data_IF_664563023738
#
_entry.id   IF_664563023738
#
_cell.length_a   1.000
_cell.length_b   1.000
_cell.length_c   1.000
_cell.angle_alpha   90.00
_cell.angle_beta   90.00
_cell.angle_gamma   90.00
#
_symmetry.space_group_name_H-M   'P 1'
#
loop_
_entity.id
_entity.type
_entity.pdbx_description
1 polymer ?
#
# COMPACT_ATOMS: atom_id res chain seq x y z
N UNK A 1 16.31 10.93 -19.88
CA UNK A 1 14.94 11.25 -19.93
C UNK A 1 14.67 9.47 -18.88
N UNK A 2 15.28 8.09 -19.47
CA UNK A 2 14.84 6.78 -18.69
C UNK A 2 15.58 7.35 -17.61
N UNK A 3 16.67 7.25 -17.07
CA UNK A 3 17.19 6.99 -15.72
C UNK A 3 16.92 8.29 -14.78
N UNK A 4 16.36 9.38 -15.06
CA UNK A 4 15.58 10.51 -14.45
C UNK A 4 14.41 9.53 -13.71
N UNK A 5 13.21 8.94 -14.63
CA UNK A 5 12.14 8.07 -14.83
C UNK A 5 12.20 7.13 -13.61
N UNK A 6 13.59 6.45 -13.61
CA UNK A 6 13.79 5.19 -13.18
C UNK A 6 14.43 5.94 -11.32
N UNK A 7 14.99 6.96 -11.16
CA UNK A 7 15.27 7.03 -10.03
C UNK A 7 14.17 7.51 -9.43
N UNK A 8 13.15 8.57 -10.24
CA UNK A 8 11.47 8.70 -9.16
C UNK A 8 11.03 7.70 -9.42
N UNK A 9 10.78 6.55 -10.08
CA UNK A 9 10.07 5.96 -9.86
C UNK A 9 10.52 4.82 -8.58
N UNK A 10 12.21 4.29 -8.14
CA UNK A 10 12.58 4.11 -7.02
C UNK A 10 12.04 5.07 -5.99
N UNK A 11 12.40 6.37 -6.03
CA UNK A 11 12.01 7.17 -5.04
C UNK A 11 10.28 6.99 -4.78
N UNK A 12 9.35 7.14 -5.73
CA UNK A 12 8.04 6.95 -5.06
C UNK A 12 7.94 5.15 -4.60
N UNK A 13 8.21 4.69 -5.03
CA UNK A 13 7.87 3.36 -4.51
C UNK A 13 8.64 2.09 -3.11
N UNK A 14 10.08 3.64 -2.75
CA UNK A 14 10.44 3.14 -1.86
C UNK A 14 9.27 4.09 -0.73
N UNK A 15 8.71 4.89 -0.74
CA UNK A 15 7.81 5.58 0.32
C UNK A 15 6.89 5.02 0.26
N UNK A 16 6.37 4.11 -0.81
CA UNK A 16 5.44 2.99 -0.77
C UNK A 16 5.77 2.09 0.00
N UNK A 17 6.71 1.67 -0.01
CA UNK A 17 7.46 0.35 0.94
C UNK A 17 7.86 0.64 2.32
N UNK A 18 7.98 2.00 2.65
CA UNK A 18 8.33 1.99 3.78
C UNK A 18 7.15 2.38 4.47
N UNK A 19 6.31 3.12 4.19
CA UNK A 19 4.93 3.41 4.81
C UNK A 19 4.47 1.73 5.28
N UNK A 20 4.28 0.87 4.08
CA UNK A 20 3.65 -0.55 4.57
C UNK A 20 5.05 -1.07 5.64
N UNK A 21 6.21 -1.00 5.21
CA UNK A 21 6.54 -1.72 6.52
C UNK A 21 6.76 -1.01 7.82
N UNK A 22 6.75 0.03 8.13
CA UNK A 22 6.47 0.59 8.95
C UNK A 22 5.12 0.11 9.86
N UNK A 23 4.13 0.58 9.36
CA UNK A 23 2.82 -0.27 9.59
C UNK A 23 3.07 -2.03 9.59
N UNK A 24 3.59 -2.80 9.06
CA UNK A 24 3.78 -4.51 9.33
C UNK A 24 4.34 -4.53 10.80
N UNK A 25 5.49 -3.57 10.60
CA UNK A 25 6.39 -3.87 12.03
C UNK A 25 5.61 -3.50 13.59
N UNK A 26 4.79 -2.81 13.52
CA UNK A 26 3.73 -2.53 14.57
C UNK A 26 2.74 -3.63 14.67
N UNK A 27 3.12 -5.05 13.86
CA UNK A 27 1.93 -5.64 14.01
C UNK A 27 1.92 -6.70 15.36
N UNK A 28 3.17 -6.82 15.78
CA UNK A 28 3.66 -7.93 17.08
C UNK A 28 3.34 -6.82 18.49
N UNK A 29 3.25 -5.61 18.37
CA UNK A 29 2.76 -4.54 19.48
C UNK A 29 0.89 -4.66 19.60
N UNK A 30 0.62 -4.13 18.29
CA UNK A 30 -1.23 -3.99 18.30
C UNK A 30 -1.54 -5.63 18.27
N UNK A 31 -0.79 -6.77 18.41
CA UNK A 31 -1.88 -8.17 18.96
C UNK A 31 -1.91 -8.39 20.62
N UNK A 32 -1.25 -7.47 21.50
CA UNK A 32 -0.96 -7.53 23.40
C UNK A 32 -2.09 -6.62 23.11
N UNK A 33 -2.62 -5.30 22.22
CA UNK A 33 -3.82 -4.70 22.53
C UNK A 33 -5.20 -5.16 22.91
N UNK A 34 -5.52 -4.36 23.48
CA UNK A 34 -7.09 -4.59 23.67
C UNK A 34 -8.11 -4.07 22.28
N UNK A 35 -9.35 -4.33 22.69
CA UNK A 35 -9.83 -4.11 21.15
C UNK A 35 -10.01 -1.83 21.34
N UNK A 36 -10.14 -1.70 22.36
CA UNK A 36 -10.41 -0.32 22.92
C UNK A 36 -8.98 0.54 22.52
N UNK A 37 -8.12 0.29 22.96
CA UNK A 37 -6.63 0.91 22.49
C UNK A 37 -6.25 -0.01 21.08
N UNK A 38 -6.94 -0.87 20.49
CA UNK A 38 -6.39 -1.06 19.20
C UNK A 38 -7.09 -0.37 18.35
N UNK A 39 -8.35 0.46 18.22
CA UNK A 39 -9.61 1.11 17.38
C UNK A 39 -9.06 2.63 17.94
N UNK A 40 -8.48 3.16 19.46
CA UNK A 40 -7.95 4.27 19.49
C UNK A 40 -6.79 4.64 18.61
N UNK A 41 -6.13 4.05 18.09
CA UNK A 41 -4.26 3.73 17.81
C UNK A 41 -4.91 4.32 16.10
N UNK A 42 -5.86 3.85 15.26
CA UNK A 42 -6.35 3.90 13.94
C UNK A 42 -6.32 5.12 13.23
N UNK A 43 -6.86 5.54 14.32
CA UNK A 43 -6.57 7.38 12.99
C UNK A 43 -5.39 8.38 13.31
N UNK A 44 -4.02 7.88 13.55
CA UNK A 44 -3.16 8.28 13.63
C UNK A 44 -2.34 8.13 12.25
N UNK A 45 -2.93 7.20 11.39
CA UNK A 45 -2.44 7.02 9.81
C UNK A 45 -3.19 8.28 8.92
N UNK A 46 -4.49 8.96 9.39
CA UNK A 46 -4.75 9.85 8.97
C UNK A 46 -4.55 10.99 9.45
N UNK A 47 -4.01 11.97 8.01
CA UNK A 47 -4.56 11.62 6.71
C UNK A 47 -3.04 11.15 6.66
N UNK A 48 -2.26 11.66 6.69
CA UNK A 48 -0.60 11.09 6.35
C UNK A 48 -0.45 9.97 5.43
N UNK A 49 -1.16 8.92 5.97
CA UNK A 49 -0.71 7.94 5.12
C UNK A 49 -1.18 7.72 4.08
N UNK A 50 -2.89 8.58 3.88
CA UNK A 50 -3.63 8.65 2.81
C UNK A 50 -2.50 9.61 1.65
N UNK A 51 -2.02 10.60 2.12
CA UNK A 51 -1.36 11.26 1.20
C UNK A 51 0.27 10.33 0.52
N UNK A 52 0.80 9.78 1.69
CA UNK A 52 1.74 8.40 1.47
C UNK A 52 1.19 7.82 0.39
N UNK A 53 0.17 6.80 0.27
CA UNK A 53 -0.56 6.11 -0.56
C UNK A 53 -0.49 6.61 -2.04
N UNK A 54 -1.40 8.14 -1.83
CA UNK A 54 -1.14 8.65 -2.97
C UNK A 54 0.16 8.92 -3.74
N UNK A 55 1.00 9.72 -3.58
CA UNK A 55 2.26 9.83 -3.67
C UNK A 55 3.05 8.85 -4.18
N UNK A 56 3.50 7.38 -3.11
CA UNK A 56 3.97 6.58 -3.17
C UNK A 56 3.31 5.15 -3.96
N UNK A 57 2.56 5.23 -3.66
CA UNK A 57 1.72 3.73 -4.11
C UNK A 57 1.20 4.33 -5.59
N UNK A 58 0.55 5.27 -5.85
CA UNK A 58 -0.42 5.19 -7.34
C UNK A 58 0.78 6.08 -8.26
N UNK A 59 1.90 7.18 -7.42
CA UNK A 59 2.81 7.91 -8.06
C UNK A 59 3.67 6.67 -8.66
N UNK A 60 3.76 5.76 -7.71
CA UNK A 60 5.00 4.39 -7.71
C UNK A 60 4.61 3.83 -9.04
N UNK A 61 2.93 3.54 -9.03
CA UNK A 61 2.77 2.30 -10.10
C UNK A 61 2.67 2.88 -11.40
N UNK A 62 2.47 4.33 -11.70
CA UNK A 62 2.26 5.37 -12.71
C UNK A 62 3.92 5.17 -13.26
N UNK A 63 4.57 5.80 -11.90
CA UNK A 63 5.96 5.77 -12.53
C UNK A 63 6.32 4.63 -13.54
N UNK A 64 6.43 3.66 -12.53
CA UNK A 64 6.62 1.68 -13.03
C UNK A 64 5.97 1.91 -14.57
N UNK A 65 4.59 2.27 -14.55
CA UNK A 65 3.91 1.55 -15.73
C UNK A 65 4.61 2.56 -16.94
N UNK A 66 4.86 3.60 -16.45
CA UNK A 66 5.60 4.70 -17.75
C UNK A 66 7.34 3.78 -18.18
N UNK A 67 7.84 3.85 -16.92
CA UNK A 67 8.97 3.34 -16.66
C UNK A 67 9.09 1.95 -17.93
N UNK A 68 8.38 1.20 -17.92
CA UNK A 68 8.14 0.20 -18.21
C UNK A 68 7.83 -0.26 -19.97
N UNK A 69 7.10 0.91 -20.01
CA UNK A 69 6.62 1.48 -21.67
C UNK A 69 7.68 1.72 -22.34
N UNK A 70 8.74 2.72 -21.51
CA UNK A 70 10.00 3.32 -22.54
C UNK A 70 10.94 2.07 -22.36
N UNK A 71 10.68 1.17 -21.63
CA UNK A 71 11.85 -0.15 -21.78
C UNK A 71 11.94 -1.32 -22.79
N UNK A 72 12.74 -1.32 -23.73
CA UNK A 72 12.88 -2.03 -24.76
C UNK A 72 12.36 -3.37 -24.68
N UNK A 73 11.03 -3.99 -25.09
CA UNK A 73 10.75 -5.69 -24.80
C UNK A 73 12.22 -6.50 -25.50
N UNK A 74 11.94 -7.74 -24.09
CA UNK A 74 13.17 -8.65 -24.66
C UNK A 74 14.26 -8.97 -23.54
N UNK A 75 14.39 -7.40 -23.25
CA UNK A 75 15.57 -6.68 -22.48
C UNK A 75 15.51 -7.22 -20.75
N UNK A 76 16.58 -7.96 -20.15
CA UNK A 76 16.54 -7.96 -18.46
C UNK A 76 16.17 -6.56 -17.55
N UNK A 77 16.31 -5.71 -18.64
CA UNK A 77 15.69 -4.46 -17.71
C UNK A 77 14.00 -4.59 -17.63
N UNK A 78 13.06 -4.55 -18.86
CA UNK A 78 11.93 -4.86 -19.19
C UNK A 78 11.32 -5.88 -18.30
N UNK A 79 11.63 -7.05 -18.09
CA UNK A 79 11.26 -8.05 -17.11
C UNK A 79 11.19 -7.59 -15.54
N UNK A 80 12.69 -7.34 -15.32
CA UNK A 80 12.62 -6.34 -13.97
C UNK A 80 11.69 -5.49 -13.47
N UNK A 81 11.44 -4.58 -14.29
CA UNK A 81 10.59 -3.91 -14.43
C UNK A 81 8.76 -3.98 -14.80
N UNK A 82 8.61 -5.09 -15.85
CA UNK A 82 7.83 -5.55 -15.46
C UNK A 82 6.86 -6.41 -14.61
N UNK A 83 7.80 -7.20 -13.81
CA UNK A 83 8.08 -7.92 -12.12
C UNK A 83 7.90 -6.99 -11.21
N UNK A 84 8.19 -5.81 -11.09
CA UNK A 84 7.82 -4.85 -10.49
C UNK A 84 6.79 -4.41 -10.10
N UNK A 85 6.33 -3.93 -11.67
CA UNK A 85 5.05 -3.39 -11.95
C UNK A 85 4.25 -4.25 -11.46
N UNK A 86 4.02 -5.80 -11.62
CA UNK A 86 3.29 -6.69 -11.09
C UNK A 86 3.20 -6.50 -9.43
N UNK A 87 3.88 -6.60 -9.15
CA UNK A 87 4.13 -6.56 -7.49
C UNK A 87 3.21 -5.29 -6.93
N UNK A 88 3.43 -4.21 -7.52
CA UNK A 88 2.85 -2.92 -7.10
C UNK A 88 1.27 -2.87 -7.75
N UNK A 89 0.91 -3.86 -8.57
CA UNK A 89 -0.45 -4.25 -8.87
C UNK A 89 -0.86 -5.29 -7.74
N UNK A 90 -0.15 -6.01 -7.62
CA UNK A 90 -0.79 -6.63 -6.43
C UNK A 90 -1.26 -6.08 -5.03
N UNK A 91 -0.05 -5.45 -4.34
CA UNK A 91 -0.20 -4.20 -3.73
C UNK A 91 -1.83 -3.70 -3.41
N UNK A 92 -2.07 -3.05 -5.15
CA UNK A 92 -2.58 -2.42 -4.85
C UNK A 92 -4.26 -2.95 -4.86
N UNK A 93 -4.48 -4.45 -5.37
CA UNK A 93 -5.02 -5.28 -5.28
C UNK A 93 -5.33 -5.50 -4.04
N UNK A 94 -4.07 -6.07 -3.17
CA UNK A 94 -4.25 -6.47 -1.49
C UNK A 94 -5.26 -5.29 -0.63
N UNK A 95 -4.72 -3.80 -1.15
CA UNK A 95 -5.46 -3.08 -0.69
C UNK A 95 -6.90 -2.86 -0.99
N UNK A 96 -7.39 -2.59 -2.37
CA UNK A 96 -9.18 -2.42 -2.51
C UNK A 96 -9.69 -3.67 -2.27
N UNK A 97 -8.76 -4.96 -2.23
CA UNK A 97 -10.06 -6.44 -1.88
C UNK A 97 -9.78 -6.50 -0.18
N UNK A 98 -8.20 -6.42 0.60
CA UNK A 98 -8.31 -6.76 2.11
C UNK A 98 -8.58 -5.88 3.33
N UNK A 99 -7.61 -4.31 2.72
CA UNK A 99 -7.35 -3.24 3.46
C UNK A 99 -8.90 -2.43 3.83
N UNK A 100 -9.48 -1.99 2.72
CA UNK A 100 -9.96 -1.01 2.75
C UNK A 100 -11.37 -1.33 2.73
N UNK A 101 -12.06 -2.66 2.53
CA UNK A 101 -13.33 -2.98 2.94
C UNK A 101 -13.62 -2.69 4.82
N UNK A 102 -12.24 -3.19 5.34
CA UNK A 102 -12.18 -3.11 6.81
C UNK A 102 -12.04 -1.46 7.31
N UNK A 103 -11.35 -0.39 6.51
CA UNK A 103 -11.28 0.56 6.71
C UNK A 103 -12.32 1.80 6.87
N UNK A 104 -13.80 1.42 6.43
CA UNK A 104 -15.26 1.41 6.28
C UNK A 104 -15.56 1.45 7.41
N UNK A 105 -14.71 0.37 8.02
CA UNK A 105 -16.18 0.31 9.92
C UNK A 105 -14.84 0.63 10.75
N UNK A 106 -13.68 0.97 10.45
CA UNK A 106 -12.85 1.41 11.60
C UNK A 106 -12.62 3.39 11.43
N UNK A 107 -13.25 4.30 10.38
CA UNK A 107 -13.23 5.31 10.16
C UNK A 107 -14.83 5.50 10.21
N UNK A 108 -15.50 4.96 10.72
CA UNK A 108 -16.83 5.32 10.57
C UNK A 108 -17.13 6.18 11.29
N UNK A 109 -16.59 6.37 12.42
CA UNK A 109 -16.89 7.31 13.80
C UNK A 109 -15.93 8.54 13.55
N UNK A 110 -14.46 8.37 12.49
CA UNK A 110 -13.73 9.48 12.49
C UNK A 110 -14.03 10.94 11.84
N UNK A 111 -13.37 12.05 11.99
CA UNK A 111 -13.92 13.17 11.59
C UNK A 111 -13.11 13.51 10.19
N UNK A 112 -13.41 12.76 9.14
CA UNK A 112 -12.62 13.32 8.04
C UNK A 112 -13.05 13.85 7.03
N UNK A 113 -12.17 14.73 6.37
CA UNK A 113 -12.47 15.44 5.00
C UNK A 113 -13.79 15.36 4.26
N UNK A 114 -13.91 16.14 3.46
CA UNK A 114 -15.13 15.22 2.36
C UNK A 114 -14.23 14.59 0.96
N UNK A 115 -13.29 14.82 0.69
CA UNK A 115 -12.79 14.06 -0.34
C UNK A 115 -12.61 12.33 0.42
N UNK A 116 -11.77 12.28 2.09
CA UNK A 116 -11.66 11.57 2.53
C UNK A 116 -12.79 10.68 2.86
N UNK A 117 -14.27 11.23 3.33
CA UNK A 117 -15.39 10.60 3.51
C UNK A 117 -15.63 9.50 1.76
N UNK A 118 -16.18 10.56 0.93
CA UNK A 118 -16.27 9.99 -0.48
C UNK A 118 -15.30 8.92 -0.83
N UNK A 119 -13.80 9.27 -0.55
CA UNK A 119 -13.00 7.79 -0.59
C UNK A 119 -13.36 6.99 0.05
N UNK A 120 -13.30 6.57 1.46
CA UNK A 120 -13.51 5.29 1.91
C UNK A 120 -15.09 4.82 2.39
N UNK A 121 -16.17 5.68 1.78
CA UNK A 121 -17.47 5.12 1.58
C UNK A 121 -17.45 4.23 -0.09
N UNK A 122 -16.94 4.31 -0.74
CA UNK A 122 -16.28 3.68 -2.10
C UNK A 122 -16.60 2.21 -2.00
N UNK A 123 -16.51 0.98 -2.61
CA UNK A 123 -16.54 -0.04 -2.92
C UNK A 123 -17.18 -1.14 -1.68
N UNK A 124 -16.63 -2.22 -1.86
CA UNK A 124 -17.14 -2.82 -0.72
C UNK A 124 -16.51 -2.75 0.75
N UNK A 125 -17.94 -2.77 2.32
CA UNK A 125 -17.74 -2.77 3.01
C UNK A 125 -17.09 -4.16 3.44
N UNK A 126 -16.34 -4.28 4.71
CA UNK A 126 -16.88 -5.66 5.64
C UNK A 126 -18.12 -5.53 6.59
N UNK A 127 -18.60 -6.51 7.24
CA UNK A 127 -19.77 -6.06 8.15
C UNK A 127 -19.07 -5.86 9.97
N UNK A 128 -19.67 -4.69 10.20
CA UNK A 128 -19.46 -4.64 11.45
C UNK A 128 -19.74 -5.51 12.61
N UNK A 129 -20.57 -6.10 12.26
CA UNK A 129 -20.72 -7.61 12.98
C UNK A 129 -19.39 -8.58 13.06
N UNK A 130 -18.50 -8.81 12.12
CA UNK A 130 -17.71 -9.28 13.03
C UNK A 130 -17.07 -9.67 14.15
N UNK A 131 -16.29 -10.73 14.60
CA UNK A 131 -15.32 -10.14 15.76
C UNK A 131 -14.51 -8.97 15.53
N UNK A 132 -14.26 -8.26 16.01
CA UNK A 132 -12.97 -7.24 16.10
C UNK A 132 -11.44 -7.93 15.39
N UNK A 133 -11.15 -8.98 15.89
CA UNK A 133 -10.16 -9.96 16.26
C UNK A 133 -9.96 -10.27 14.83
N UNK A 134 -11.29 -10.70 14.16
CA UNK A 134 -10.82 -11.57 12.69
C UNK A 134 -11.05 -9.87 11.59
N UNK A 135 -11.41 -8.44 12.12
CA UNK A 135 -10.95 -7.25 10.69
C UNK A 135 -9.67 -6.71 11.02
N UNK A 136 -9.11 -6.96 12.19
CA UNK A 136 -7.70 -6.64 12.82
C UNK A 136 -6.75 -7.40 11.97
N UNK A 137 -7.15 -8.90 12.15
CA UNK A 137 -6.13 -9.71 11.48
C UNK A 137 -6.21 -9.75 9.99
N UNK A 138 -7.28 -9.47 9.64
CA UNK A 138 -7.51 -9.54 8.16
C UNK A 138 -6.39 -7.95 7.45
N UNK A 139 -6.83 -6.64 8.61
CA UNK A 139 -6.00 -5.63 7.95
C UNK A 139 -4.56 -5.95 8.30
N UNK A 140 -4.23 -6.17 9.38
CA UNK A 140 -2.87 -6.45 9.78
C UNK A 140 -2.02 -6.85 8.74
N UNK A 141 -2.89 -8.26 8.60
CA UNK A 141 -1.73 -8.75 7.36
C UNK A 141 -2.04 -8.61 6.29
N UNK A 142 -3.03 -7.85 5.98
CA UNK A 142 -2.92 -7.24 4.20
C UNK A 142 -1.67 -6.02 3.86
N UNK A 143 -1.52 -5.42 5.07
CA UNK A 143 -0.28 -4.21 5.36
C UNK A 143 0.91 -5.67 5.83
N UNK A 144 1.34 -6.32 6.37
CA UNK A 144 2.31 -7.54 5.72
C UNK A 144 2.37 -8.06 4.63
N UNK A 145 1.13 -8.01 3.71
CA UNK A 145 1.35 -8.60 2.18
C UNK A 145 1.77 -7.24 1.64
N UNK A 146 1.12 -6.45 1.39
CA UNK A 146 1.29 -4.84 0.73
C UNK A 146 3.29 -4.53 1.15
N UNK A 147 3.99 -5.13 2.62
CA UNK A 147 4.98 -4.40 2.69
C UNK A 147 6.08 -5.64 1.53
N UNK A 148 5.68 -6.70 1.77
CA UNK A 148 6.53 -7.27 1.05
C UNK A 148 6.41 -7.52 -0.62
N UNK A 149 5.49 -6.85 -1.11
CA UNK A 149 5.22 -6.50 -2.38
C UNK A 149 6.07 -5.49 -2.81
N UNK A 150 5.60 -4.37 -2.12
CA UNK A 150 6.17 -3.34 -2.04
C UNK A 150 8.30 -3.58 -1.83
N UNK A 151 8.62 -4.03 -1.21
CA UNK A 151 9.67 -4.72 -1.30
C UNK A 151 10.47 -4.93 -2.10
N UNK A 152 9.79 -6.34 -2.40
CA UNK A 152 10.24 -7.14 -3.70
C UNK A 152 9.95 -6.15 -5.12
N UNK A 153 9.36 -5.17 -5.09
CA UNK A 153 9.04 -4.29 -6.33
C UNK A 153 10.46 -3.36 -6.15
N UNK A 154 10.55 -2.86 -5.12
CA UNK A 154 11.50 -1.82 -5.19
C UNK A 154 13.14 -2.74 -5.22
N UNK A 155 13.26 -4.05 -4.73
CA UNK A 155 14.64 -4.77 -4.79
C UNK A 155 14.64 -4.88 -6.24
N UNK A 156 13.42 -5.24 -7.44
CA UNK A 156 13.35 -5.57 -8.74
C UNK A 156 13.87 -4.38 -9.47
N UNK A 157 13.76 -2.90 -9.04
CA UNK A 157 13.81 -1.96 -9.94
C UNK A 157 15.36 -1.23 -9.63
N UNK A 158 15.93 -1.47 -8.19
CA UNK A 158 17.04 -1.39 -7.93
C UNK A 158 18.16 -2.20 -8.80
N UNK A 159 17.76 -3.59 -8.85
CA UNK A 159 18.53 -4.65 -9.67
C UNK A 159 19.45 -4.41 -11.15
N UNK A 160 20.58 -4.55 -10.97
CA UNK A 160 21.42 -3.98 -12.13
C UNK A 160 20.74 -5.09 -13.26
N UNK A 161 20.24 -4.29 -14.39
CA UNK A 161 20.19 -5.34 -15.98
C UNK A 161 21.48 -4.69 -16.69
N UNK A 162 22.42 -5.23 -16.28
CA UNK A 162 23.72 -5.43 -17.59
C UNK A 162 22.97 -6.08 -18.94
#
# INVERSE_FOLDING_TARGET
>A
MRDILRVLAIMLVSIAMALSLAHALELPGKRRLDERTYRAVQPIYYPGFTYGGLVGDVGGLVAAAVLLAMTPVGTAAFWLTAAAFLCLLGMHGVYWLLTHPVNKVWLHDQALTDSGRKFFAAGRSDSADRPWTELRDRWEYSHVARAILATISLLLLVLPSR
#
